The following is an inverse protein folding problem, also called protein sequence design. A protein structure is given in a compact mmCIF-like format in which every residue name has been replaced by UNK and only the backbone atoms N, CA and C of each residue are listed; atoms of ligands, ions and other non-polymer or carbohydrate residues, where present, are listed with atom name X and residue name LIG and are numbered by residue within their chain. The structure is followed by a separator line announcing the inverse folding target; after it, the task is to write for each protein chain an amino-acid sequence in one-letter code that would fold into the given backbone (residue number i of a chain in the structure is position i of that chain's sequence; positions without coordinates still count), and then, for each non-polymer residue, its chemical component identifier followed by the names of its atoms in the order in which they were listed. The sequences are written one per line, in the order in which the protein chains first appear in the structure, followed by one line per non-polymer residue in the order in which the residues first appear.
data_IF_368257954642
#
_entry.id   IF_368257954642
#
_cell.length_a   1.000
_cell.length_b   1.000
_cell.length_c   1.000
_cell.angle_alpha   90.00
_cell.angle_beta   90.00
_cell.angle_gamma   90.00
#
_symmetry.space_group_name_H-M   'P 1'
#
loop_
_entity.id
_entity.type
_entity.pdbx_description
1 polymer ?
#
# COMPACT_ATOMS: atom_id res chain seq x y z
N UNK A 1 -7.44 -27.09 -1.23
CA UNK A 1 -6.42 -28.07 -1.46
C UNK A 1 -5.38 -28.33 -0.31
N UNK A 2 -4.30 -30.00 -0.35
CA UNK A 2 -3.63 -29.81 0.91
C UNK A 2 -2.28 -29.30 0.33
N UNK A 3 -1.38 -29.33 1.18
CA UNK A 3 -0.28 -28.93 0.45
C UNK A 3 0.78 -30.74 0.97
N UNK A 4 0.99 -30.90 -0.52
CA UNK A 4 1.15 -32.27 -0.66
C UNK A 4 2.43 -32.10 -0.15
N UNK A 5 4.04 -31.29 -0.07
CA UNK A 5 5.23 -31.37 0.70
C UNK A 5 4.79 -30.96 2.29
N UNK A 6 3.43 -31.11 2.80
CA UNK A 6 3.42 -31.16 4.40
C UNK A 6 4.44 -31.30 5.91
N UNK A 7 4.88 -32.66 5.35
CA UNK A 7 6.15 -33.75 5.59
C UNK A 7 7.57 -32.88 6.12
N UNK A 8 7.57 -31.82 4.85
CA UNK A 8 8.97 -31.48 5.09
C UNK A 8 9.17 -29.95 5.58
N UNK A 9 8.24 -29.25 6.16
CA UNK A 9 7.95 -28.15 5.96
C UNK A 9 7.36 -27.64 7.83
N UNK A 10 7.84 -26.47 8.78
CA UNK A 10 7.28 -26.30 9.86
C UNK A 10 5.73 -25.93 9.49
N UNK A 11 5.24 -25.98 10.49
CA UNK A 11 3.59 -26.15 11.45
C UNK A 11 3.18 -25.01 10.40
N UNK A 12 3.69 -23.81 11.14
CA UNK A 12 4.02 -21.93 10.14
C UNK A 12 3.89 -22.15 8.56
N UNK A 13 5.11 -22.24 8.23
CA UNK A 13 4.87 -22.79 6.61
C UNK A 13 3.95 -23.74 6.20
N UNK A 14 3.65 -24.44 6.27
CA UNK A 14 2.11 -25.59 6.04
C UNK A 14 1.17 -24.89 5.85
N UNK A 15 0.90 -23.91 7.22
CA UNK A 15 0.10 -23.28 7.20
C UNK A 15 -0.46 -22.08 6.85
N UNK A 16 0.57 -20.97 6.27
CA UNK A 16 0.43 -20.11 5.16
C UNK A 16 0.27 -20.82 3.82
N UNK A 17 1.27 -21.93 3.16
CA UNK A 17 0.88 -22.38 2.22
C UNK A 17 -0.64 -22.67 1.95
N UNK A 18 -1.25 -23.54 2.72
CA UNK A 18 -2.79 -23.92 3.04
C UNK A 18 -3.85 -22.54 2.59
N UNK A 19 -3.11 -21.53 3.34
CA UNK A 19 -4.31 -20.18 3.66
C UNK A 19 -4.17 -19.82 1.88
N UNK A 20 -2.77 -19.85 1.36
CA UNK A 20 -2.69 -19.24 -0.23
C UNK A 20 -3.71 -19.82 -1.26
N UNK A 21 -3.05 -21.52 -1.34
CA UNK A 21 -3.86 -22.08 -1.66
C UNK A 21 -5.53 -22.02 -2.03
N UNK A 22 -5.96 -22.08 -1.26
CA UNK A 22 -7.39 -21.56 -0.53
C UNK A 22 -8.09 -20.78 -0.52
N UNK A 23 -6.76 -19.34 -1.04
CA UNK A 23 -7.44 -18.10 -0.80
C UNK A 23 -8.04 -17.59 -2.42
N UNK A 24 -9.40 -17.03 -2.51
CA UNK A 24 -10.06 -17.11 -3.80
C UNK A 24 -9.56 -15.94 -4.57
N UNK A 25 -8.81 -14.90 -3.25
CA UNK A 25 -8.50 -13.74 -4.12
C UNK A 25 -6.42 -14.48 -4.93
N UNK A 26 -6.05 -15.29 -4.15
CA UNK A 26 -4.97 -15.43 -4.74
C UNK A 26 -5.28 -16.15 -6.39
N UNK A 27 -6.42 -17.04 -6.26
CA UNK A 27 -6.65 -17.78 -7.69
C UNK A 27 -6.61 -16.37 -8.55
N UNK A 28 -7.53 -15.98 -8.23
CA UNK A 28 -7.97 -14.45 -9.17
C UNK A 28 -6.97 -13.77 -9.54
N UNK A 29 -6.12 -13.35 -8.70
CA UNK A 29 -4.65 -13.04 -9.42
C UNK A 29 -4.19 -13.74 -10.28
N UNK A 30 -3.66 -14.47 -9.93
CA UNK A 30 -3.57 -15.31 -11.17
C UNK A 30 -4.30 -15.52 -12.44
N UNK A 31 -5.58 -15.57 -12.24
CA UNK A 31 -6.03 -16.00 -13.36
C UNK A 31 -6.35 -14.38 -14.25
N UNK A 32 -6.55 -13.14 -13.43
CA UNK A 32 -6.28 -12.03 -14.22
C UNK A 32 -4.71 -11.32 -14.16
N UNK A 33 -4.22 -12.17 -13.70
CA UNK A 33 -2.11 -11.44 -13.88
C UNK A 33 -1.96 -10.74 -13.03
N UNK A 34 -2.79 -10.19 -12.11
CA UNK A 34 -1.99 -9.37 -11.06
C UNK A 34 -0.92 -10.42 -10.56
N UNK A 35 0.35 -9.62 -10.04
CA UNK A 35 1.16 -10.38 -8.94
C UNK A 35 1.15 -10.23 -7.41
N UNK A 36 0.09 -10.05 -7.64
CA UNK A 36 -0.40 -10.72 -5.57
C UNK A 36 -1.95 -10.16 -5.69
N UNK A 37 -2.36 -10.84 -4.62
CA UNK A 37 -4.00 -10.61 -4.15
C UNK A 37 -3.89 -9.32 -3.67
N UNK A 38 -3.03 -8.91 -3.12
CA UNK A 38 -3.14 -7.36 -2.91
C UNK A 38 -3.70 -6.31 -3.61
N UNK A 39 -3.29 -6.51 -5.04
CA UNK A 39 -4.23 -5.76 -5.98
C UNK A 39 -6.07 -5.50 -5.55
N UNK A 40 -6.76 -6.47 -5.57
CA UNK A 40 -8.19 -6.30 -4.88
C UNK A 40 -8.46 -5.64 -3.93
N UNK A 41 -7.24 -5.61 -2.79
CA UNK A 41 -7.52 -4.39 -1.83
C UNK A 41 -7.46 -2.73 -2.69
N UNK A 42 -7.00 -2.67 -3.39
CA UNK A 42 -6.74 -1.32 -3.65
C UNK A 42 -7.75 -1.23 -4.96
N UNK A 43 -8.32 -2.29 -5.68
CA UNK A 43 -9.57 -1.92 -6.46
C UNK A 43 -10.69 -1.75 -6.02
N UNK A 44 -11.08 -2.64 -4.78
CA UNK A 44 -12.28 -2.72 -3.75
C UNK A 44 -12.00 -1.04 -3.19
N UNK A 45 -11.17 -0.60 -2.37
CA UNK A 45 -11.10 0.84 -1.89
C UNK A 45 -11.22 1.59 -3.01
N UNK A 46 -10.90 1.46 -4.17
CA UNK A 46 -10.89 2.53 -5.19
C UNK A 46 -12.52 2.41 -5.84
N UNK A 47 -13.35 1.35 -6.03
CA UNK A 47 -14.81 1.65 -6.65
C UNK A 47 -15.48 1.72 -5.50
N UNK A 48 -15.08 1.94 -4.39
CA UNK A 48 -16.01 2.28 -2.88
C UNK A 48 -15.63 4.34 -2.72
N UNK A 49 -14.47 4.46 -3.47
CA UNK A 49 -14.08 5.90 -2.68
C UNK A 49 -13.18 6.75 -3.83
N UNK A 50 -13.26 6.16 -4.88
CA UNK A 50 -13.27 7.12 -6.24
C UNK A 50 -11.69 7.96 -6.56
N UNK A 51 -11.02 7.77 -5.26
CA UNK A 51 -9.27 8.52 -5.13
C UNK A 51 -8.54 8.53 -6.12
N UNK A 52 -8.70 6.93 -7.42
CA UNK A 52 -8.03 7.12 -8.84
C UNK A 52 -8.55 8.03 -9.53
N UNK A 53 -9.96 8.34 -9.28
CA UNK A 53 -10.55 9.24 -10.53
C UNK A 53 -9.53 10.16 -10.79
N UNK A 54 -9.31 9.92 -12.00
CA UNK A 54 -8.73 11.25 -13.00
C UNK A 54 -7.05 11.13 -12.15
N UNK A 55 -6.20 10.82 -11.62
CA UNK A 55 -5.08 10.68 -10.89
C UNK A 55 -4.10 10.85 -12.47
N UNK A 56 -3.38 11.94 -12.35
CA UNK A 56 -2.28 11.84 -13.56
C UNK A 56 -0.98 11.34 -12.94
N UNK A 57 -0.82 11.37 -11.48
CA UNK A 57 0.22 11.56 -10.88
C UNK A 57 0.42 10.49 -9.11
N UNK A 58 0.57 9.17 -9.24
CA UNK A 58 0.78 8.56 -8.47
C UNK A 58 1.88 7.86 -7.74
N UNK A 59 2.38 8.31 -6.38
CA UNK A 59 3.75 7.60 -5.45
C UNK A 59 2.84 6.01 -5.39
N UNK A 60 3.30 4.86 -5.64
CA UNK A 60 3.45 3.40 -4.73
C UNK A 60 4.65 3.33 -3.89
N UNK A 61 4.31 3.60 -2.50
CA UNK A 61 5.64 3.20 -1.46
C UNK A 61 5.13 1.79 -0.92
N UNK A 62 6.05 0.93 -0.60
CA UNK A 62 6.00 -0.39 -0.42
C UNK A 62 5.45 -1.10 -1.79
N UNK A 63 5.62 -1.04 -3.67
CA UNK A 63 5.70 -1.22 -4.22
C UNK A 63 5.55 -2.95 -4.12
N UNK A 64 6.86 -3.55 -4.05
CA UNK A 64 6.92 -5.35 -4.48
C UNK A 64 5.47 -5.95 -3.81
N UNK A 65 5.30 -6.67 -4.65
CA UNK A 65 5.93 -7.42 -5.88
C UNK A 65 4.91 -6.48 -7.20
N UNK A 66 4.32 -5.06 -6.82
CA UNK A 66 3.50 -4.71 -7.71
C UNK A 66 2.58 -4.72 -8.32
N UNK A 67 1.28 -5.17 -7.52
CA UNK A 67 0.17 -5.40 -7.86
C UNK A 67 -0.74 -4.11 -7.88
N UNK A 68 -0.64 -3.77 -6.63
CA UNK A 68 -1.10 -2.00 -6.54
C UNK A 68 -0.53 -1.13 -7.75
N UNK A 69 0.51 -1.29 -8.22
CA UNK A 69 1.32 -0.32 -9.22
C UNK A 69 0.24 -0.76 -10.58
N UNK A 70 0.25 -2.36 -10.33
CA UNK A 70 -0.64 -2.18 -11.91
C UNK A 70 -2.06 -2.35 -12.12
N UNK A 71 -2.86 -1.88 -10.87
CA UNK A 71 -3.85 -1.69 -10.65
C UNK A 71 -4.13 -0.09 -11.06
N UNK A 72 -3.00 0.49 -10.60
CA UNK A 72 -2.93 1.95 -11.13
C UNK A 72 -2.84 2.16 -12.22
N UNK A 73 -1.61 1.32 -13.44
CA UNK A 73 -0.97 1.65 -14.56
C UNK A 73 -2.68 1.39 -15.42
N UNK A 74 -3.80 0.35 -14.71
CA UNK A 74 -4.38 0.02 -15.65
C UNK A 74 -6.04 1.01 -15.33
N UNK A 75 -6.35 1.45 -14.26
CA UNK A 75 -7.04 2.48 -13.96
C UNK A 75 -6.83 4.06 -14.37
N UNK A 76 -5.39 4.61 -14.75
CA UNK A 76 -5.06 5.49 -14.32
C UNK A 76 -3.99 5.75 -15.97
N UNK A 77 -4.26 5.17 -17.26
CA UNK A 77 -3.51 5.12 -18.73
C UNK A 77 -3.02 6.65 -18.99
N UNK A 78 -2.01 6.55 -18.40
CA UNK A 78 -0.82 7.46 -18.89
C UNK A 78 -0.70 8.68 -17.87
N UNK A 79 -0.77 7.96 -16.96
CA UNK A 79 -0.44 8.44 -15.33
C UNK A 79 0.99 8.12 -14.99
N UNK A 80 1.69 9.52 -14.40
CA UNK A 80 3.14 9.14 -13.93
C UNK A 80 3.20 8.14 -12.86
N UNK A 81 3.66 6.78 -12.74
CA UNK A 81 3.81 6.36 -11.54
C UNK A 81 5.11 6.14 -11.29
N UNK A 82 5.20 6.18 -9.60
CA UNK A 82 6.81 6.39 -9.34
C UNK A 82 6.52 5.44 -8.18
N UNK A 83 7.35 4.63 -7.93
CA UNK A 83 7.28 3.63 -6.53
C UNK A 83 8.54 3.17 -6.06
N UNK A 84 8.45 2.98 -4.64
CA UNK A 84 9.77 2.64 -4.08
C UNK A 84 9.35 1.01 -3.36
N UNK A 85 10.88 0.15 -2.93
CA UNK A 85 10.20 -0.85 -2.13
C UNK A 85 11.84 -1.44 -1.54
N UNK A 86 11.93 -1.92 -0.99
CA UNK A 86 13.15 -2.89 -0.28
C UNK A 86 13.34 -3.51 -1.41
N UNK A 87 12.42 -4.36 -2.17
CA UNK A 87 12.43 -5.64 -2.82
C UNK A 87 12.29 -5.31 -4.60
N UNK A 88 13.19 -5.42 -4.96
CA UNK A 88 13.10 -5.56 -6.68
C UNK A 88 11.58 -5.97 -7.25
N UNK A 89 10.72 -4.78 -8.14
CA UNK A 89 9.92 -4.91 -9.10
C UNK A 89 10.04 -5.38 -10.18
N UNK A 90 9.80 -6.59 -10.88
CA UNK A 90 9.68 -6.66 -12.33
C UNK A 90 9.59 -5.48 -12.88
N UNK A 91 9.81 -4.80 -14.30
CA UNK A 91 8.36 -3.77 -14.76
C UNK A 91 7.85 -3.50 -15.22
N UNK A 92 6.92 -3.26 -15.02
CA UNK A 92 5.54 -2.27 -14.78
C UNK A 92 4.99 -1.22 -16.29
N UNK A 93 4.89 -1.46 -17.21
CA UNK A 93 4.66 -0.42 -18.24
C UNK A 93 3.63 0.59 -17.46
N UNK A 94 4.67 1.85 -18.21
CA UNK A 94 3.87 3.11 -17.36
C UNK A 94 4.80 3.60 -15.80
N UNK A 95 5.04 2.69 -15.04
CA UNK A 95 6.07 2.60 -13.77
C UNK A 95 7.33 2.87 -13.80
N UNK A 96 7.71 3.62 -12.98
CA UNK A 96 9.55 3.82 -12.55
C UNK A 96 9.49 3.37 -11.21
N UNK A 97 9.75 2.71 -10.68
CA UNK A 97 9.63 1.92 -8.96
C UNK A 97 11.26 1.57 -9.13
N UNK A 98 11.90 2.34 -7.46
CA UNK A 98 13.25 2.11 -7.59
C UNK A 98 13.39 1.54 -5.85
N UNK A 99 14.10 0.54 -6.18
CA UNK A 99 14.67 -0.65 -5.37
C UNK A 99 15.35 -0.11 -4.05
N UNK A 100 15.18 0.81 -2.79
CA UNK A 100 15.51 1.93 -1.92
C UNK A 100 14.77 1.42 -0.57
N UNK A 101 15.67 1.62 0.41
CA UNK A 101 14.69 1.70 1.73
C UNK A 101 14.48 2.76 1.70
N UNK A 102 12.63 3.12 2.03
CA UNK A 102 11.59 4.24 1.92
C UNK A 102 12.91 5.31 3.37
N UNK A 103 12.83 4.67 4.12
CA UNK A 103 13.44 5.23 5.43
C UNK A 103 14.98 5.67 5.18
N UNK A 104 15.72 5.83 3.91
CA UNK A 104 16.81 6.36 3.66
C UNK A 104 16.88 7.88 3.29
N UNK A 105 17.42 8.78 3.91
CA UNK A 105 17.40 10.12 3.76
C UNK A 105 17.15 10.80 2.41
N UNK A 106 17.88 10.10 1.41
CA UNK A 106 17.84 10.43 0.16
C UNK A 106 16.33 9.79 -0.77
N UNK A 107 15.59 9.00 -0.01
CA UNK A 107 14.33 8.51 -1.10
C UNK A 107 13.68 9.41 -0.82
N UNK A 108 13.35 10.22 -0.06
CA UNK A 108 11.86 11.21 -0.38
C UNK A 108 12.43 12.35 -1.78
N UNK A 109 14.11 12.68 -1.38
CA UNK A 109 14.55 13.43 -2.78
C UNK A 109 14.50 13.09 -4.36
N UNK A 110 14.82 11.20 -4.14
CA UNK A 110 14.33 10.81 -5.53
C UNK A 110 13.57 10.74 -6.14
N UNK A 111 12.22 10.26 -4.88
CA UNK A 111 10.86 10.53 -5.43
C UNK A 111 10.37 11.60 -6.22
N UNK A 112 10.66 12.42 -5.57
CA UNK A 112 10.18 13.95 -5.55
C UNK A 112 10.60 14.16 -7.14
N UNK A 113 11.97 14.03 -7.43
CA UNK A 113 12.72 14.04 -8.65
C UNK A 113 11.88 13.36 -9.65
N UNK A 114 11.85 12.04 -9.19
CA UNK A 114 11.12 11.14 -10.03
C UNK A 114 9.52 11.55 -10.92
N UNK A 115 8.97 11.78 -9.88
CA UNK A 115 7.54 12.75 -10.19
C UNK A 115 6.92 13.06 -10.80
N UNK A 116 8.51 14.23 -10.77
CA UNK A 116 8.49 15.41 -12.05
C UNK A 116 6.73 16.68 -11.73
N UNK A 117 6.48 17.15 -10.47
CA UNK A 117 5.61 17.23 -10.22
C UNK A 117 4.56 16.95 -8.64
N UNK A 118 3.33 17.62 -8.75
CA UNK A 118 2.73 17.19 -7.75
C UNK A 118 1.88 16.16 -7.64
N UNK A 119 1.90 15.16 -6.61
CA UNK A 119 0.94 13.81 -6.81
C UNK A 119 -0.45 14.05 -6.30
N UNK A 120 -1.10 13.55 -6.78
CA UNK A 120 -2.57 13.43 -6.98
C UNK A 120 -3.04 12.70 -6.46
N UNK A 121 -2.18 11.33 -5.75
CA UNK A 121 -2.57 10.36 -5.04
C UNK A 121 -1.00 9.83 -4.13
N UNK A 122 -0.89 9.70 -2.98
CA UNK A 122 0.09 8.97 -2.32
C UNK A 122 -0.34 7.32 -1.91
N UNK A 123 -0.14 6.55 -2.19
CA UNK A 123 -0.53 5.43 -1.55
C UNK A 123 0.77 4.20 -0.93
N UNK A 124 0.63 4.06 0.28
CA UNK A 124 1.11 3.10 0.91
C UNK A 124 0.84 2.02 1.43
N UNK A 125 1.18 0.60 0.95
CA UNK A 125 0.95 -1.11 1.31
C UNK A 125 2.24 -1.18 2.38
N UNK A 126 3.39 -0.66 2.69
CA UNK A 126 4.32 -0.51 3.29
C UNK A 126 4.10 -1.68 4.50
N UNK A 127 4.79 -2.04 5.19
CA UNK A 127 4.42 -3.13 6.36
C UNK A 127 6.23 -4.00 6.62
N UNK A 128 6.39 -3.47 8.41
CA UNK A 128 7.53 -3.48 9.01
C UNK A 128 7.30 -5.33 9.05
N UNK A 129 8.72 -5.58 8.90
CA UNK A 129 9.01 -6.98 9.27
C UNK A 129 8.63 -7.41 10.97
N UNK A 130 7.59 -8.79 10.91
CA UNK A 130 7.07 -8.85 11.72
C UNK A 130 8.17 -9.63 12.56
N UNK A 131 8.18 -9.05 13.78
CA UNK A 131 9.38 -9.90 14.99
C UNK A 131 8.40 -10.69 15.90
N UNK A 132 7.20 -10.91 15.72
CA UNK A 132 6.47 -11.75 16.48
C UNK A 132 6.30 -11.25 17.80
N UNK A 133 6.43 -9.77 18.14
CA UNK A 133 6.18 -9.01 19.38
C UNK A 133 5.55 -7.78 18.70
N UNK A 134 3.81 -7.91 19.26
CA UNK A 134 2.57 -6.96 18.72
C UNK A 134 2.55 -5.59 18.83
N UNK A 135 3.67 -5.30 20.02
CA UNK A 135 4.26 -3.98 20.56
C UNK A 135 4.70 -3.39 19.81
N UNK A 136 6.24 -3.84 19.56
CA UNK A 136 7.05 -3.80 18.46
C UNK A 136 6.89 -3.34 17.03
N UNK A 137 6.00 -4.51 16.64
CA UNK A 137 5.39 -4.77 15.39
C UNK A 137 4.54 -3.36 15.13
N UNK A 138 3.75 -3.19 15.91
CA UNK A 138 2.80 -2.18 15.76
C UNK A 138 3.59 -0.48 15.46
N UNK A 139 4.57 -0.17 16.79
CA UNK A 139 5.44 0.58 16.48
C UNK A 139 6.46 1.18 15.22
N UNK A 140 6.99 0.22 14.71
CA UNK A 140 7.30 0.44 13.14
C UNK A 140 6.26 0.24 12.45
N UNK A 141 5.10 -0.61 12.68
CA UNK A 141 4.29 -0.13 11.17
C UNK A 141 3.50 1.33 11.28
N UNK A 142 3.96 2.15 12.54
CA UNK A 142 3.24 3.57 13.11
C UNK A 142 4.22 4.51 12.34
N UNK A 143 5.60 4.44 12.70
CA UNK A 143 6.85 4.91 12.21
C UNK A 143 6.11 4.93 10.32
N UNK A 144 6.38 4.03 9.95
CA UNK A 144 6.16 4.00 8.25
C UNK A 144 5.00 4.74 7.96
N UNK A 145 3.68 4.54 8.85
CA UNK A 145 2.68 5.68 7.86
C UNK A 145 2.62 7.05 8.51
N UNK A 146 3.27 7.38 9.44
CA UNK A 146 3.77 8.73 9.82
C UNK A 146 4.61 9.30 9.27
N UNK A 147 6.30 8.57 8.94
CA UNK A 147 6.91 8.85 7.46
C UNK A 147 5.98 9.09 5.98
N UNK A 148 5.33 8.21 5.51
CA UNK A 148 4.63 8.24 4.48
C UNK A 148 3.65 9.19 4.57
N UNK A 149 3.17 9.90 5.76
CA UNK A 149 2.15 10.99 5.77
C UNK A 149 3.03 12.65 5.80
N UNK A 150 4.26 12.50 6.30
CA UNK A 150 4.53 13.90 6.17
C UNK A 150 5.48 13.29 4.55
N UNK A 151 5.90 12.70 4.19
CA UNK A 151 5.94 12.28 2.81
C UNK A 151 4.67 13.16 1.79
N UNK A 152 3.72 12.56 1.60
CA UNK A 152 2.70 13.04 1.27
C UNK A 152 1.61 14.18 1.50
N UNK A 153 1.90 14.91 2.40
CA UNK A 153 1.85 16.49 3.02
C UNK A 153 2.76 16.92 2.42
N UNK A 154 4.01 16.78 2.22
CA UNK A 154 5.18 17.02 0.97
C UNK A 154 4.52 17.15 -0.49
N UNK A 155 4.22 16.01 -0.85
CA UNK A 155 4.39 16.23 -2.56
C UNK A 155 2.60 16.06 -3.12
N UNK A 156 2.06 15.99 -2.32
CA UNK A 156 0.18 16.48 -3.17
C UNK A 156 -0.25 17.45 -3.52
N UNK A 157 -0.93 17.52 -4.26
CA UNK A 157 -1.63 18.56 -5.21
C UNK A 157 -2.32 18.47 -3.92
N UNK A 158 -3.28 20.28 -4.38
CA UNK A 158 -4.65 20.27 -3.30
C UNK A 158 -5.63 19.20 -4.11
N UNK A 159 -6.65 18.60 -3.15
CA UNK A 159 -7.24 17.60 -3.26
C UNK A 159 -6.41 15.77 -3.74
N UNK A 160 -5.53 16.20 -3.38
CA UNK A 160 -5.38 14.83 -3.47
C UNK A 160 -5.82 14.11 -2.26
N UNK A 161 -5.21 12.94 -2.51
CA UNK A 161 -5.60 12.08 -1.13
C UNK A 161 -4.48 10.80 -1.21
N UNK A 162 -3.97 10.60 0.22
CA UNK A 162 -3.81 9.79 0.63
C UNK A 162 -4.20 8.14 0.97
N UNK A 163 -3.45 7.28 0.82
CA UNK A 163 -4.17 5.58 1.58
C UNK A 163 -2.66 5.13 1.63
N UNK A 164 -3.17 4.71 3.24
CA UNK A 164 -2.33 3.95 3.51
C UNK A 164 -2.62 3.09 5.09
N UNK A 165 -2.06 1.43 4.53
CA UNK A 165 -2.07 0.42 5.66
C UNK A 165 -1.68 0.67 7.06
N UNK A 166 -2.83 0.49 7.68
CA UNK A 166 -2.47 0.61 9.07
C UNK A 166 -3.16 -0.46 9.87
N UNK A 167 -2.42 -1.04 11.26
CA UNK A 167 -3.27 -1.81 11.92
C UNK A 167 -3.96 -1.66 13.00
N UNK A 168 -4.74 -2.68 13.10
CA UNK A 168 -5.85 -2.48 13.59
C UNK A 168 -5.68 -2.42 15.18
N UNK A 169 -6.50 -1.15 15.57
CA UNK A 169 -5.96 -0.35 17.00
C UNK A 169 -5.75 1.09 16.64
N UNK A 170 -5.90 1.00 15.72
CA UNK A 170 -6.31 2.65 14.91
C UNK A 170 -5.08 3.17 14.82
N UNK A 171 -4.97 4.15 14.05
CA UNK A 171 -3.87 5.43 14.06
C UNK A 171 -3.63 6.31 15.17
N UNK A 172 -2.55 6.14 15.71
CA UNK A 172 -2.44 6.94 16.98
C UNK A 172 -3.37 8.26 16.82
N UNK A 173 -3.73 8.50 18.26
CA UNK A 173 -4.81 10.18 18.07
C UNK A 173 -3.83 11.23 17.29
N UNK A 174 -2.54 11.38 17.48
CA UNK A 174 -1.69 12.13 17.30
C UNK A 174 -1.68 12.40 15.53
N UNK A 175 -1.11 10.83 14.63
CA UNK A 175 -1.46 10.83 13.32
C UNK A 175 -2.91 11.14 12.87
N UNK A 176 -3.66 11.15 13.28
CA UNK A 176 -5.39 11.09 13.17
C UNK A 176 -5.71 12.38 12.85
N UNK A 177 -4.95 12.82 14.11
CA UNK A 177 -5.34 14.68 14.17
C UNK A 177 -4.45 15.61 12.94
N UNK A 178 -3.44 14.96 13.19
CA UNK A 178 -2.46 15.64 11.40
C UNK A 178 -3.02 15.22 10.29
N UNK A 179 -3.54 14.24 9.96
CA UNK A 179 -4.15 13.80 8.68
C UNK A 179 -5.85 15.10 9.17
N UNK A 180 -6.39 14.91 9.89
CA UNK A 180 -7.74 15.97 9.83
C UNK A 180 -7.46 17.09 9.26
N UNK A 181 -6.23 17.92 10.01
CA UNK A 181 -5.80 18.57 9.57
C UNK A 181 -5.53 19.16 8.32
N UNK A 182 -5.33 18.26 7.52
CA UNK A 182 -4.66 18.36 5.86
C UNK A 182 -5.60 17.96 5.01
N UNK A 183 -6.09 16.87 5.59
CA UNK A 183 -7.92 16.42 4.64
C UNK A 183 -9.33 16.62 5.36
N UNK A 184 -9.87 16.68 3.98
CA UNK A 184 -11.17 16.59 4.63
C UNK A 184 -11.74 16.14 4.66
N UNK A 185 -11.44 14.65 4.58
CA UNK A 185 -12.15 13.53 4.61
C UNK A 185 -11.30 12.31 5.54
N UNK A 186 -10.99 11.95 6.34
CA UNK A 186 -10.50 10.78 7.01
C UNK A 186 -11.16 9.48 7.05
N UNK A 187 -10.95 7.91 6.96
CA UNK A 187 -11.89 6.86 6.82
C UNK A 187 -11.29 6.05 7.46
N UNK A 188 -11.18 4.61 8.44
CA UNK A 188 -10.74 3.70 8.53
C UNK A 188 -11.60 2.72 7.78
N UNK A 189 -10.60 1.52 6.48
CA UNK A 189 -11.62 1.02 6.17
C UNK A 189 -10.85 -0.72 5.96
N UNK A 190 -11.72 -1.89 5.78
CA UNK A 190 -10.94 -2.56 6.18
C UNK A 190 -11.56 -3.79 4.59
N UNK A 191 -10.97 -3.44 3.44
CA UNK A 191 -11.55 -4.17 2.13
C UNK A 191 -11.92 -5.25 2.21
N UNK A 192 -12.63 -6.06 1.47
CA UNK A 192 -13.10 -7.49 1.59
C UNK A 192 -12.08 -8.26 1.08
N UNK A 193 -11.20 -7.86 0.07
CA UNK A 193 -10.14 -8.53 0.36
C UNK A 193 -9.12 -8.78 0.88
N UNK A 194 -9.19 -7.99 2.60
CA UNK A 194 -8.28 -8.35 3.34
C UNK A 194 -8.60 -9.75 4.44
N UNK A 195 -8.04 -10.15 4.73
CA UNK A 195 -8.55 -11.84 5.76
C UNK A 195 -9.02 -11.16 6.68
N UNK A 196 -10.22 -12.16 6.93
CA UNK A 196 -11.07 -11.68 7.96
C UNK A 196 -10.01 -11.66 9.55
N UNK A 197 -9.11 -12.64 9.52
CA UNK A 197 -8.33 -12.76 10.70
C UNK A 197 -6.99 -11.69 11.14
N UNK A 198 -6.78 -10.95 9.80
CA UNK A 198 -5.78 -9.88 10.01
C UNK A 198 -6.12 -8.87 10.62
N UNK A 199 -5.22 -8.12 11.19
CA UNK A 199 -5.30 -7.04 11.69
C UNK A 199 -5.09 -5.79 10.72
N UNK A 200 -4.55 -5.89 9.43
CA UNK A 200 -4.54 -4.84 8.54
C UNK A 200 -6.19 -4.20 8.70
N UNK A 201 -5.37 -2.41 8.28
CA UNK A 201 -6.12 -1.93 8.01
C UNK A 201 -6.14 -0.97 6.96
N UNK A 202 -6.66 -0.07 6.33
CA UNK A 202 -6.21 1.25 5.65
C UNK A 202 -6.79 2.44 6.31
N UNK A 203 -6.29 3.44 6.48
CA UNK A 203 -6.60 4.92 6.38
C UNK A 203 -6.98 5.33 4.95
N UNK A 204 -7.99 5.89 4.59
CA UNK A 204 -8.02 6.64 3.37
C UNK A 204 -8.41 8.11 3.85
N UNK A 205 -7.50 9.07 3.35
CA UNK A 205 -7.37 10.52 3.59
C UNK A 205 -7.64 10.87 2.48
N UNK A 206 -8.89 11.87 2.12
CA UNK A 206 -9.12 12.90 0.61
C UNK A 206 -9.32 13.99 0.54
N UNK A 207 -8.77 14.96 -0.18
CA UNK A 207 -9.18 16.27 -0.34
C UNK A 207 -8.39 17.24 0.68
N UNK A 208 -6.76 17.30 0.29
CA UNK A 208 -5.81 17.56 0.96
C UNK A 208 -6.12 18.97 0.67
N UNK A 209 -6.14 19.85 1.44
CA UNK A 209 -6.26 21.34 1.50
C UNK A 209 -5.21 22.03 1.17
N UNK A 210 -4.14 21.45 0.68
CA UNK A 210 -2.52 22.09 0.91
C UNK A 210 -1.68 22.83 2.35
#
# INVERSE_FOLDING_TARGET
MRVKTARKRSTSSVRWLQRQLNDPYVAAAKREGYRSRAAYKLIEMNEKYGFLKGARRVVDLGAAPGGWTQVVAELCPGARIVGIDLLEVAPIPGADIITMDFMAPEAEERLIAMLDGQADVVLSDMAATTTGHRQTDHLRTMALVETALDFAIKVLAPDGSFVAKVLRGGTENEILTVMKRHFRTVRHVKPPASRPDSTEMYVIAQGFKG
#
